data_IF_162983641294
#
_entry.id   IF_162983641294
#
_cell.length_a   1.000
_cell.length_b   1.000
_cell.length_c   1.000
_cell.angle_alpha   90.00
_cell.angle_beta   90.00
_cell.angle_gamma   90.00
#
_symmetry.space_group_name_H-M   'P 1'
#
loop_
_entity.id
_entity.type
_entity.pdbx_description
1 polymer ?
#
# COMPACT_ATOMS: atom_id res chain seq x y z
N UNK A 1 3.27 10.59 -6.11
CA UNK A 1 2.99 10.16 -7.75
C UNK A 1 1.74 9.43 -7.82
N UNK A 2 1.27 9.45 -9.49
CA UNK A 2 -0.11 9.30 -9.88
C UNK A 2 0.10 7.76 -10.55
N UNK A 3 -0.83 7.01 -10.50
CA UNK A 3 -0.27 5.58 -11.48
C UNK A 3 -0.56 6.43 -12.56
N UNK A 4 -0.25 5.24 -13.50
CA UNK A 4 -0.09 5.87 -15.03
C UNK A 4 -1.32 4.93 -15.59
N UNK A 5 -1.60 3.75 -15.20
CA UNK A 5 -2.77 2.93 -15.52
C UNK A 5 -3.40 2.18 -14.19
N UNK A 6 -4.81 2.23 -14.34
CA UNK A 6 -5.34 1.34 -13.33
C UNK A 6 -6.58 0.44 -14.15
N UNK A 7 -6.61 -0.82 -13.91
CA UNK A 7 -7.79 -1.77 -14.83
C UNK A 7 -8.77 -2.65 -13.28
N UNK A 8 -8.70 -1.86 -12.76
CA UNK A 8 -9.53 -2.67 -11.56
C UNK A 8 -8.45 -3.68 -10.23
N UNK A 9 -8.13 -4.13 -10.72
CA UNK A 9 -6.95 -4.46 -9.68
C UNK A 9 -5.21 -4.14 -10.24
N UNK A 10 -4.88 -3.83 -10.87
CA UNK A 10 -3.74 -3.77 -11.01
C UNK A 10 -3.68 -2.11 -11.37
N UNK A 11 -2.83 -1.84 -10.28
CA UNK A 11 -2.07 -0.61 -10.68
C UNK A 11 -0.19 -0.29 -11.12
N UNK A 12 -0.37 0.66 -12.11
CA UNK A 12 1.22 0.84 -12.61
C UNK A 12 1.66 2.18 -12.18
N UNK A 13 2.98 2.32 -11.99
CA UNK A 13 3.42 3.17 -11.68
C UNK A 13 4.74 3.90 -12.20
N UNK A 14 5.51 4.52 -12.66
CA UNK A 14 6.77 4.70 -13.47
C UNK A 14 7.92 5.40 -12.40
N UNK A 15 8.91 4.57 -11.37
CA UNK A 15 10.02 5.20 -10.89
C UNK A 15 11.12 5.58 -12.09
N UNK A 16 11.43 6.46 -11.19
CA UNK A 16 12.76 7.15 -11.37
C UNK A 16 13.84 6.22 -11.22
N UNK A 17 14.85 6.51 -12.00
CA UNK A 17 16.17 5.90 -12.00
C UNK A 17 16.90 6.30 -10.68
N UNK A 18 17.67 5.65 -10.29
CA UNK A 18 18.09 5.17 -8.74
C UNK A 18 17.34 5.47 -7.59
N UNK A 19 16.10 4.88 -7.86
CA UNK A 19 14.85 4.48 -6.83
C UNK A 19 15.73 3.00 -5.82
N UNK A 20 15.95 3.35 -4.76
CA UNK A 20 16.40 2.18 -3.76
C UNK A 20 14.90 1.82 -3.17
N UNK A 21 13.77 2.50 -2.65
CA UNK A 21 12.54 2.45 -2.68
C UNK A 21 11.29 2.88 -2.47
N UNK A 22 10.13 2.19 -2.66
CA UNK A 22 9.16 2.88 -2.41
C UNK A 22 8.05 2.84 -1.50
N UNK A 23 7.22 3.94 -1.20
CA UNK A 23 5.78 3.35 -0.09
C UNK A 23 4.87 3.24 -1.03
N UNK A 24 4.25 2.24 -0.45
CA UNK A 24 2.71 2.09 -0.87
C UNK A 24 1.98 2.70 0.39
N UNK A 25 1.46 3.70 -0.20
CA UNK A 25 0.09 4.71 0.61
C UNK A 25 -1.13 4.54 0.07
N UNK A 26 -2.03 4.26 0.96
CA UNK A 26 -3.23 4.06 1.17
C UNK A 26 -4.12 5.13 1.99
N UNK A 27 -5.12 4.97 1.87
CA UNK A 27 -5.97 5.29 2.96
C UNK A 27 -5.98 3.90 4.17
N UNK A 28 -6.52 3.86 4.97
CA UNK A 28 -6.50 2.67 6.13
C UNK A 28 -7.80 3.31 7.00
N UNK A 29 -8.85 1.79 7.43
CA UNK A 29 -9.21 1.82 8.38
C UNK A 29 -9.16 0.81 9.20
N UNK A 30 -10.01 0.87 10.80
CA UNK A 30 -10.09 -0.38 11.24
C UNK A 30 -11.62 -1.00 10.59
N UNK A 31 -11.50 -2.14 10.25
CA UNK A 31 -12.20 -3.11 9.86
C UNK A 31 -13.54 -3.30 10.97
N UNK A 32 -13.35 -3.22 12.58
CA UNK A 32 -14.59 -2.66 13.77
C UNK A 32 -14.92 -1.11 13.25
N UNK A 33 -14.18 -0.26 12.75
CA UNK A 33 -14.63 0.78 13.05
C UNK A 33 -15.68 1.59 11.61
N UNK A 34 -15.32 0.59 10.70
CA UNK A 34 -16.42 0.82 9.33
C UNK A 34 -17.46 -0.27 9.32
N UNK A 35 -17.47 -1.46 10.01
CA UNK A 35 -18.14 -2.52 9.39
C UNK A 35 -19.13 -2.88 10.50
N UNK A 36 -18.62 -2.38 11.71
CA UNK A 36 -19.36 -2.51 12.93
C UNK A 36 -18.58 -3.60 14.01
N UNK A 37 -19.25 -3.51 15.65
CA UNK A 37 -18.28 -3.98 16.37
C UNK A 37 -18.88 -5.63 16.60
N UNK A 38 -18.86 -5.98 15.67
CA UNK A 38 -18.82 -7.60 15.35
C UNK A 38 -17.68 -8.37 14.92
N UNK A 39 -16.98 -7.39 13.83
CA UNK A 39 -16.06 -7.62 13.86
C UNK A 39 -14.78 -6.79 14.55
N UNK A 40 -13.54 -8.42 14.96
CA UNK A 40 -12.53 -8.36 15.73
C UNK A 40 -11.39 -7.87 15.02
N UNK A 41 -11.63 -7.75 14.11
CA UNK A 41 -10.03 -7.15 13.30
C UNK A 41 -9.83 -5.35 13.19
N UNK A 42 -9.06 -5.58 14.23
CA UNK A 42 -8.78 -3.82 14.88
C UNK A 42 -7.54 -3.26 14.18
N UNK A 43 -6.77 -4.02 13.24
CA UNK A 43 -6.04 -3.69 12.37
C UNK A 43 -5.96 -2.64 11.72
N UNK A 44 -5.42 -1.66 11.50
CA UNK A 44 -5.67 -0.50 10.57
C UNK A 44 -5.30 -1.04 9.14
N UNK A 45 -6.57 -1.92 8.45
CA UNK A 45 -6.19 -1.97 7.07
C UNK A 45 -6.02 -1.50 5.69
N UNK A 46 -4.66 -1.16 5.09
CA UNK A 46 -4.55 -0.24 4.01
C UNK A 46 -5.54 -0.96 2.67
N UNK A 47 -4.38 -1.63 2.03
CA UNK A 47 -4.77 -2.51 0.80
C UNK A 47 -3.91 -3.71 0.85
N UNK A 48 -4.53 -5.23 0.00
CA UNK A 48 -4.20 -6.10 0.20
C UNK A 48 -4.13 -6.11 -1.20
N UNK A 49 -1.73 -6.78 -1.08
CA UNK A 49 -1.38 -6.44 -2.27
C UNK A 49 -1.15 -8.20 -2.50
N UNK A 50 -1.37 -8.32 -3.23
CA UNK A 50 -0.76 -9.57 -3.66
C UNK A 50 0.32 -9.91 -4.87
N UNK A 51 0.61 -9.33 -5.86
CA UNK A 51 1.36 -9.57 -6.65
C UNK A 51 2.34 -8.09 -6.79
N UNK A 52 3.49 -7.64 -6.89
CA UNK A 52 4.48 -6.68 -7.31
C UNK A 52 5.54 -6.96 -8.15
N UNK A 53 5.63 -6.75 -9.56
CA UNK A 53 6.65 -6.46 -10.43
C UNK A 53 7.17 -5.52 -10.70
N UNK A 54 8.27 -5.49 -10.93
CA UNK A 54 9.33 -4.13 -11.47
C UNK A 54 9.45 -4.56 -12.49
N UNK A 55 9.44 -4.08 -14.13
CA UNK A 55 9.68 -4.21 -15.23
C UNK A 55 10.70 -2.89 -15.72
N UNK A 56 12.17 -3.73 -16.21
CA UNK A 56 13.05 -2.52 -16.56
C UNK A 56 13.60 -2.86 -17.63
N UNK A 57 13.40 -2.41 -18.86
CA UNK A 57 13.78 -2.62 -20.35
C UNK A 57 13.43 -3.90 -20.53
N UNK A 58 13.49 -5.19 -20.89
CA UNK A 58 12.54 -5.98 -21.64
C UNK A 58 12.72 -7.25 -20.29
N UNK A 59 12.84 -6.76 -18.97
CA UNK A 59 13.46 -7.70 -17.80
C UNK A 59 12.24 -7.51 -16.69
N UNK A 60 11.67 -8.63 -16.49
CA UNK A 60 10.58 -8.75 -15.45
C UNK A 60 11.45 -9.21 -14.16
N UNK A 61 10.86 -8.39 -13.01
CA UNK A 61 11.25 -9.03 -11.38
C UNK A 61 10.19 -8.86 -10.50
N UNK A 62 9.87 -10.16 -9.74
CA UNK A 62 8.66 -10.33 -8.97
C UNK A 62 9.21 -10.00 -7.72
N UNK A 63 8.77 -9.17 -7.12
CA UNK A 63 9.21 -8.75 -5.48
C UNK A 63 8.24 -9.41 -4.34
N UNK A 64 8.84 -10.31 -3.60
CA UNK A 64 8.10 -10.55 -2.90
C UNK A 64 8.39 -10.64 -1.80
N UNK A 65 9.20 -9.62 -0.93
CA UNK A 65 10.01 -8.54 0.51
C UNK A 65 8.32 -8.87 0.99
N UNK A 66 7.40 -8.20 0.75
CA UNK A 66 6.06 -8.17 1.35
C UNK A 66 5.17 -9.06 2.09
N UNK A 67 5.66 -10.58 1.43
CA UNK A 67 5.36 -11.79 2.07
C UNK A 67 6.26 -13.05 2.35
N UNK A 68 7.40 -11.88 2.90
CA UNK A 68 8.59 -12.74 3.52
C UNK A 68 8.33 -13.41 4.54
N UNK A 69 9.01 -13.81 6.10
CA UNK A 69 8.90 -13.72 6.96
C UNK A 69 9.19 -12.58 7.92
N UNK A 70 9.90 -12.11 7.86
CA UNK A 70 10.27 -11.09 8.20
C UNK A 70 9.50 -9.85 7.67
N UNK A 71 8.89 -9.22 8.86
CA UNK A 71 7.51 -8.63 8.59
C UNK A 71 8.13 -6.85 8.16
N UNK A 72 8.34 -6.52 6.98
CA UNK A 72 8.95 -4.96 6.75
C UNK A 72 7.58 -3.80 7.04
N UNK A 73 8.13 -2.88 7.47
CA UNK A 73 7.91 -1.79 7.73
C UNK A 73 6.70 -1.49 6.88
N UNK A 74 5.36 -1.44 7.98
CA UNK A 74 4.22 -1.35 7.38
C UNK A 74 3.45 -1.92 6.73
N UNK A 75 3.96 -3.20 6.48
CA UNK A 75 2.99 -4.35 6.24
C UNK A 75 2.62 -5.37 7.61
N UNK A 76 1.56 -6.11 6.84
CA UNK A 76 1.08 -7.10 8.64
C UNK A 76 1.43 -8.14 7.29
N UNK A 77 2.45 -9.72 7.94
CA UNK A 77 3.06 -10.22 7.61
C UNK A 77 2.29 -11.53 6.95
N UNK A 78 2.45 -12.06 5.82
CA UNK A 78 1.16 -12.82 5.25
C UNK A 78 1.91 -14.65 6.32
N UNK A 79 1.04 -14.79 6.88
CA UNK A 79 1.21 -16.48 7.53
C UNK A 79 0.68 -17.38 6.46
N UNK A 80 2.10 -17.68 5.74
CA UNK A 80 1.53 -18.61 4.64
C UNK A 80 1.20 -18.35 3.52
N UNK A 81 0.25 -17.09 3.60
CA UNK A 81 -0.46 -16.66 2.59
C UNK A 81 0.80 -15.92 1.19
N UNK A 82 0.38 -15.43 0.03
CA UNK A 82 1.05 -15.19 -1.31
C UNK A 82 0.60 -13.18 -1.37
N UNK A 83 -0.09 -12.79 -0.52
CA UNK A 83 -0.62 -11.90 -0.35
C UNK A 83 -0.57 -11.30 1.16
N UNK A 84 -0.19 -9.66 1.36
CA UNK A 84 -0.42 -9.08 2.52
C UNK A 84 -0.70 -7.52 2.67
N UNK A 85 -1.59 -7.55 3.42
CA UNK A 85 -2.37 -6.21 3.96
C UNK A 85 -1.30 -5.23 4.59
N UNK A 86 -1.38 -4.00 3.92
CA UNK A 86 -0.56 -2.91 4.46
C UNK A 86 -1.46 -2.07 5.75
N UNK A 87 -0.77 -1.28 6.08
CA UNK A 87 -0.99 -0.34 7.30
C UNK A 87 -1.84 0.68 7.37
N UNK A 88 -1.96 1.35 5.39
CA UNK A 88 -2.00 2.11 5.13
C UNK A 88 -0.80 2.77 4.80
N UNK A 89 0.52 2.41 5.08
CA UNK A 89 1.78 3.04 4.70
C UNK A 89 3.21 2.27 4.70
N UNK A 90 3.01 1.50 3.99
CA UNK A 90 4.33 0.25 3.68
C UNK A 90 5.58 0.50 2.99
N UNK A 91 6.70 -0.01 3.46
CA UNK A 91 7.74 0.06 2.75
C UNK A 91 7.90 -0.79 1.57
N UNK A 92 8.74 -0.60 0.63
CA UNK A 92 8.86 -1.59 -0.11
C UNK A 92 10.25 -1.34 -1.02
N UNK A 93 10.99 -2.17 -0.10
CA UNK A 93 12.78 -2.04 -1.05
C UNK A 93 13.05 -2.69 -2.25
N UNK A 94 13.17 -1.97 -3.42
CA UNK A 94 13.90 -2.49 -4.78
C UNK A 94 15.38 -2.82 -4.57
N UNK A 95 15.79 -3.84 -5.04
CA UNK A 95 17.01 -4.77 -5.23
C UNK A 95 17.68 -3.97 -6.12
N UNK A 96 18.92 -3.37 -5.79
CA UNK A 96 19.94 -2.80 -6.53
C UNK A 96 20.29 -3.47 -7.93
N UNK A 97 20.27 -4.53 -7.66
CA UNK A 97 20.35 -5.77 -8.99
C UNK A 97 18.77 -5.44 -10.17
N UNK A 98 17.95 -5.00 -9.62
CA UNK A 98 16.73 -4.81 -10.50
C UNK A 98 16.71 -3.44 -10.96
N UNK A 99 16.93 -2.51 -10.77
CA UNK A 99 16.68 -1.37 -10.87
C UNK A 99 18.14 -1.24 -11.83
N UNK A 100 19.06 -1.12 -11.33
CA UNK A 100 20.56 -0.85 -12.12
C UNK A 100 20.71 -0.04 -12.23
N UNK A 101 20.31 1.61 -11.35
CA UNK A 101 19.86 2.41 -11.58
C UNK A 101 19.25 2.97 -12.92
N UNK A 102 18.26 2.38 -13.64
CA UNK A 102 17.30 2.69 -14.40
C UNK A 102 15.97 2.48 -14.08
N UNK A 103 15.25 3.98 -14.92
CA UNK A 103 13.90 3.81 -14.31
C UNK A 103 12.61 2.57 -15.15
N UNK A 104 12.03 2.55 -14.23
CA UNK A 104 11.02 0.92 -14.62
C UNK A 104 9.80 1.29 -14.31
N UNK A 105 9.04 0.33 -14.69
CA UNK A 105 7.21 0.58 -14.71
C UNK A 105 7.07 -0.52 -13.08
N UNK A 106 6.88 -0.36 -12.04
CA UNK A 106 6.24 -1.03 -10.75
C UNK A 106 4.61 -1.11 -10.99
N UNK A 107 4.27 -2.05 -11.09
CA UNK A 107 2.96 -2.92 -11.05
C UNK A 107 2.37 -3.74 -9.65
N UNK A 108 1.57 -3.30 -9.23
CA UNK A 108 0.94 -3.40 -8.24
C UNK A 108 -0.10 -4.50 -8.14
N UNK A 109 -1.27 -5.31 -8.25
CA UNK A 109 -2.29 -6.27 -8.10
C UNK A 109 -2.28 -6.32 -6.87
N UNK A 110 -3.47 -5.34 -6.34
CA UNK A 110 -4.35 -4.99 -5.41
C UNK A 110 -5.77 -6.20 -5.21
N UNK A 111 -6.18 -7.06 -4.25
CA UNK A 111 -7.16 -7.67 -3.70
C UNK A 111 -8.26 -7.02 -3.55
N UNK A 112 -8.13 -6.37 -2.34
CA UNK A 112 -8.95 -5.63 -1.75
C UNK A 112 -8.34 -4.28 -1.16
N UNK A 113 -9.40 -3.29 -0.46
CA UNK A 113 -9.31 -2.31 0.25
C UNK A 113 -11.06 -1.87 0.61
N UNK A 114 -10.26 -1.18 1.92
CA UNK A 114 -11.32 -0.47 2.68
C UNK A 114 -12.83 -1.38 2.96
N UNK A 115 -13.87 -0.41 2.90
CA UNK A 115 -13.94 0.81 3.07
C UNK A 115 -13.42 1.44 3.83
N UNK A 116 -12.94 2.65 3.69
CA UNK A 116 -12.22 3.83 4.76
C UNK A 116 -13.26 5.23 5.42
N UNK A 117 -12.88 5.43 6.14
CA UNK A 117 -13.58 6.03 6.77
C UNK A 117 -13.07 7.32 5.98
N UNK A 118 -13.96 8.38 5.47
CA UNK A 118 -13.45 9.75 5.32
C UNK A 118 -13.21 10.52 5.92
N UNK A 119 -12.12 11.10 6.69
CA UNK A 119 -12.16 12.35 7.57
C UNK A 119 -12.43 13.73 6.79
N UNK A 120 -13.39 14.03 7.13
CA UNK A 120 -14.20 15.25 6.96
C UNK A 120 -12.81 16.29 7.21
N UNK A 121 -11.79 17.17 6.77
CA UNK A 121 -11.90 18.05 7.11
C UNK A 121 -12.52 18.95 8.72
N UNK A 122 -11.89 18.29 9.88
CA UNK A 122 -13.09 19.39 10.85
C UNK A 122 -13.05 20.67 10.87
N UNK A 123 -13.94 21.35 10.34
CA UNK A 123 -14.56 22.78 10.50
C UNK A 123 -13.86 22.82 11.93
N UNK A 124 -13.45 23.99 12.16
CA UNK A 124 -13.12 24.52 13.52
C UNK A 124 -14.18 25.23 14.08
N UNK A 125 -15.06 24.39 15.07
CA UNK A 125 -15.75 24.78 15.00
C UNK A 125 -15.96 25.56 16.67
N UNK A 126 -14.84 26.65 16.79
CA UNK A 126 -14.59 27.68 17.63
C UNK A 126 -15.96 27.94 18.53
N UNK A 127 -16.62 27.31 19.34
CA UNK A 127 -17.79 27.39 20.07
C UNK A 127 -17.11 28.75 20.97
N UNK A 128 -17.47 30.06 19.92
CA UNK A 128 -17.01 31.16 20.90
C UNK A 128 -18.38 31.60 22.36
N UNK A 129 -17.55 31.12 23.75
CA UNK A 129 -18.35 31.44 24.52
C UNK A 129 -18.59 32.84 24.58
N UNK A 130 -19.39 33.10 24.73
CA UNK A 130 -20.18 34.37 24.84
C UNK A 130 -20.72 35.11 25.84
N UNK A 131 -20.23 35.75 26.73
CA UNK A 131 -21.11 36.86 27.85
C UNK A 131 -20.95 36.02 29.35
#
# INVERSE_FOLDING_TARGET
>A
MRPLQYDGTHYSFMLPPHTKSVRVVSRASRPSDVIGPFVDDRRYLGVLVAKIVFVSDSQSYEITSHVQTETLDGWYGAEGESCAWTNGNATLPLCEHMTQGRMGLLLLEVLAGGPYLLSYPQADVRLSQSA
#
